data_IF_896802126890
#
_entry.id   IF_896802126890
#
_cell.length_a   1.000
_cell.length_b   1.000
_cell.length_c   1.000
_cell.angle_alpha   90.00
_cell.angle_beta   90.00
_cell.angle_gamma   90.00
#
_symmetry.space_group_name_H-M   'P 1'
#
loop_
_entity.id
_entity.type
_entity.pdbx_description
1 polymer ?
#
# COMPACT_ATOMS: atom_id res chain seq x y z
N UNK A 1 9.31 -4.51 0.82
CA UNK A 1 8.78 -5.66 0.48
C UNK A 1 10.19 -6.00 0.71
N UNK A 2 10.06 -7.61 1.61
CA UNK A 2 11.12 -7.53 2.66
C UNK A 2 12.30 -8.44 1.65
N UNK A 3 11.73 -9.59 0.88
CA UNK A 3 12.10 -10.47 -0.03
C UNK A 3 12.01 -9.37 -1.40
N UNK A 4 11.88 -8.38 -1.85
CA UNK A 4 11.97 -7.32 -2.68
C UNK A 4 12.82 -6.42 -2.62
N UNK A 5 13.78 -6.64 -2.60
CA UNK A 5 14.77 -5.17 -1.87
C UNK A 5 14.45 -4.43 -3.28
N UNK A 6 15.01 -4.61 -4.24
CA UNK A 6 15.17 -4.15 -5.38
C UNK A 6 13.70 -3.76 -6.19
N UNK A 7 12.47 -4.25 -5.46
CA UNK A 7 10.96 -3.55 -5.89
C UNK A 7 10.84 -4.21 -7.33
N UNK A 8 11.49 -5.04 -7.60
CA UNK A 8 11.16 -5.59 -8.64
C UNK A 8 10.12 -6.00 -9.49
N UNK A 9 9.68 -6.91 -8.46
CA UNK A 9 8.36 -7.71 -8.50
C UNK A 9 7.35 -6.29 -8.37
N UNK A 10 7.17 -6.10 -7.41
CA UNK A 10 6.66 -4.67 -6.59
C UNK A 10 6.28 -3.59 -7.96
N UNK A 11 7.19 -3.27 -8.82
CA UNK A 11 7.41 -2.42 -10.18
C UNK A 11 6.02 -3.55 -10.93
N UNK A 12 6.92 -4.34 -11.75
CA UNK A 12 6.07 -5.29 -12.41
C UNK A 12 4.08 -5.20 -11.94
N UNK A 13 4.06 -5.77 -11.12
CA UNK A 13 2.69 -5.46 -10.28
C UNK A 13 2.10 -4.09 -10.61
N UNK A 14 3.04 -3.55 -10.85
CA UNK A 14 2.67 -1.91 -11.56
C UNK A 14 2.58 -0.87 -10.06
N UNK A 15 3.22 -1.46 -9.19
CA UNK A 15 2.79 -0.45 -8.20
C UNK A 15 4.03 0.64 -8.18
N UNK A 16 3.75 1.77 -7.70
CA UNK A 16 4.85 2.66 -7.41
C UNK A 16 4.47 3.75 -6.21
N UNK A 17 5.23 4.64 -5.81
CA UNK A 17 5.44 5.44 -4.66
C UNK A 17 4.56 6.89 -4.89
N UNK A 18 4.14 7.34 -4.26
CA UNK A 18 3.48 8.43 -4.16
C UNK A 18 3.50 9.56 -2.91
N UNK A 19 4.02 10.45 -2.98
CA UNK A 19 4.17 11.62 -1.82
C UNK A 19 3.00 12.46 -1.28
N UNK A 20 2.33 12.77 -2.58
CA UNK A 20 1.01 13.43 -2.48
C UNK A 20 -0.42 12.19 -2.12
N UNK A 21 -0.21 11.03 -2.56
CA UNK A 21 -0.98 10.20 -1.90
C UNK A 21 -0.94 9.73 -0.34
N UNK A 22 0.24 9.56 0.43
CA UNK A 22 0.55 9.59 1.44
C UNK A 22 0.32 10.88 2.76
N UNK A 23 1.22 11.87 2.17
CA UNK A 23 0.97 13.12 2.82
C UNK A 23 0.01 13.65 2.71
N UNK A 24 -1.39 13.63 3.01
CA UNK A 24 -2.70 14.71 3.04
C UNK A 24 -2.04 15.51 4.32
N UNK A 25 -3.25 16.19 4.54
CA UNK A 25 -3.05 17.31 4.92
C UNK A 25 -3.29 17.77 6.17
N UNK A 26 -4.45 16.84 6.60
CA UNK A 26 -4.94 15.82 7.70
C UNK A 26 -3.50 14.94 8.65
N UNK A 27 -2.70 14.34 7.91
CA UNK A 27 -1.53 13.59 8.75
C UNK A 27 -0.71 14.52 9.10
N UNK A 28 -0.10 15.50 8.00
CA UNK A 28 0.92 16.52 8.09
C UNK A 28 -0.10 17.46 9.80
N UNK A 29 -0.79 18.30 9.54
CA UNK A 29 -1.58 18.31 10.64
C UNK A 29 -1.52 17.91 12.10
N UNK A 30 -2.08 16.53 12.00
CA UNK A 30 -1.58 15.42 13.38
C UNK A 30 -0.62 15.31 13.34
N UNK A 31 0.75 15.23 12.98
CA UNK A 31 2.09 14.95 13.02
C UNK A 31 2.47 16.32 14.33
N UNK A 32 2.13 17.49 13.22
CA UNK A 32 2.27 19.22 13.85
C UNK A 32 2.10 19.42 15.20
N UNK A 33 0.51 18.51 15.42
CA UNK A 33 -0.27 18.91 16.85
C UNK A 33 0.79 17.76 17.81
N UNK A 34 1.25 16.60 17.48
CA UNK A 34 2.42 15.58 18.31
C UNK A 34 3.24 16.76 18.69
N UNK A 35 3.88 16.92 17.79
CA UNK A 35 5.61 18.30 17.83
C UNK A 35 5.03 19.17 18.77
N UNK A 36 4.06 19.76 18.24
CA UNK A 36 3.74 21.04 19.39
C UNK A 36 2.92 20.82 20.90
N UNK A 37 2.70 19.61 20.90
CA UNK A 37 2.39 19.10 22.51
C UNK A 37 3.65 18.50 23.05
N UNK A 38 4.30 18.80 22.55
CA UNK A 38 5.74 18.12 23.41
C UNK A 38 5.64 15.91 23.12
N UNK A 39 4.50 15.36 22.50
CA UNK A 39 4.69 14.40 22.70
C UNK A 39 5.31 13.71 21.91
N UNK A 40 5.64 12.04 22.13
CA UNK A 40 6.67 11.58 21.38
C UNK A 40 6.17 11.28 20.27
N UNK A 41 6.82 11.06 19.41
CA UNK A 41 6.39 10.49 17.68
C UNK A 41 6.37 8.87 18.14
N UNK A 42 6.31 8.42 17.19
CA UNK A 42 5.73 7.10 17.67
C UNK A 42 7.37 6.04 16.96
N UNK A 43 8.37 5.49 17.48
CA UNK A 43 9.71 4.88 17.09
C UNK A 43 9.23 3.99 16.12
N UNK A 44 9.68 4.46 14.66
CA UNK A 44 9.86 3.83 13.58
C UNK A 44 10.71 3.35 13.09
N UNK A 45 11.04 2.01 12.90
CA UNK A 45 12.66 1.31 13.03
C UNK A 45 12.65 1.74 11.44
N UNK A 46 14.20 2.32 11.03
CA UNK A 46 14.90 2.69 10.09
C UNK A 46 14.26 2.16 8.51
N UNK A 47 14.10 0.59 8.60
CA UNK A 47 13.86 0.17 7.23
C UNK A 47 12.49 0.39 6.80
N UNK A 48 11.48 0.85 7.59
CA UNK A 48 10.10 1.20 7.73
C UNK A 48 10.30 2.64 7.23
N UNK A 49 10.96 3.28 7.24
CA UNK A 49 11.05 4.64 6.64
C UNK A 49 11.56 5.07 5.34
N UNK A 50 11.80 3.70 4.85
CA UNK A 50 12.34 3.48 2.96
C UNK A 50 10.88 3.04 1.86
N UNK A 51 9.90 2.23 2.77
CA UNK A 51 8.98 2.18 2.51
C UNK A 51 7.78 3.04 2.83
N UNK A 52 7.93 4.15 3.29
CA UNK A 52 6.69 5.24 3.59
C UNK A 52 5.77 5.89 2.54
N UNK A 53 6.12 5.95 1.34
CA UNK A 53 5.86 6.57 0.37
C UNK A 53 5.17 4.63 -0.10
N UNK A 54 5.67 4.02 -0.61
CA UNK A 54 4.44 2.88 -0.95
C UNK A 54 3.42 2.41 -0.99
N UNK A 55 2.88 2.47 -2.25
CA UNK A 55 1.78 1.96 -2.79
C UNK A 55 0.81 0.89 -2.46
N UNK A 56 -0.42 0.89 -1.46
CA UNK A 56 -0.60 -0.73 -1.87
C UNK A 56 -1.45 -1.33 -3.03
N UNK A 57 -1.36 -2.63 -3.09
CA UNK A 57 -2.30 -3.51 -4.06
C UNK A 57 -2.47 -4.52 -3.68
N UNK A 58 -4.15 -5.06 -4.26
CA UNK A 58 -4.56 -6.43 -3.52
C UNK A 58 -4.76 -7.09 -4.88
N UNK A 59 -3.85 -8.49 -5.24
CA UNK A 59 -4.11 -9.30 -6.33
C UNK A 59 -4.14 -10.59 -5.97
N UNK A 60 -5.19 -11.17 -6.79
CA UNK A 60 -5.27 -12.34 -6.96
C UNK A 60 -5.16 -13.22 -8.09
N UNK A 61 -4.32 -14.54 -8.08
CA UNK A 61 -3.44 -15.35 -8.60
C UNK A 61 -4.60 -16.53 -8.52
N UNK A 62 -4.20 -17.16 -9.81
CA UNK A 62 -4.96 -18.65 -10.30
C UNK A 62 -3.85 -19.90 -9.67
N UNK A 63 -4.43 -21.32 -9.41
CA UNK A 63 -2.98 -21.69 -9.47
C UNK A 63 -1.85 -22.44 -10.24
N UNK A 64 -2.27 -21.49 -11.55
CA UNK A 64 -0.63 -21.23 -12.21
C UNK A 64 -0.60 -20.20 -12.08
N UNK A 65 -0.40 -19.32 -10.99
CA UNK A 65 0.08 -18.17 -10.82
C UNK A 65 0.13 -16.86 -11.66
N UNK A 66 -0.85 -16.73 -12.56
CA UNK A 66 -1.43 -15.87 -13.60
C UNK A 66 -2.36 -15.16 -12.40
N UNK A 67 -2.52 -14.03 -12.90
CA UNK A 67 -3.17 -12.65 -12.39
C UNK A 67 -4.10 -12.69 -12.55
N UNK A 68 -5.24 -13.09 -12.06
CA UNK A 68 -6.54 -13.23 -12.67
C UNK A 68 -7.49 -11.56 -11.60
N UNK A 69 -6.93 -10.91 -10.99
CA UNK A 69 -7.45 -9.48 -10.39
C UNK A 69 -6.88 -9.01 -10.09
N UNK A 70 -6.34 -7.53 -10.42
CA UNK A 70 -5.56 -6.54 -10.03
C UNK A 70 -6.34 -5.41 -9.19
N UNK A 71 -6.05 -4.78 -8.26
CA UNK A 71 -6.51 -3.69 -7.91
C UNK A 71 -5.25 -2.67 -7.74
N UNK A 72 -4.87 -1.43 -8.15
CA UNK A 72 -3.97 -0.83 -7.94
C UNK A 72 -4.36 0.72 -6.44
N UNK A 73 -4.13 0.41 -5.34
CA UNK A 73 -4.41 1.11 -4.54
C UNK A 73 -4.38 2.54 -4.95
N UNK A 74 -5.24 3.54 -4.60
CA UNK A 74 -5.35 5.31 -4.64
C UNK A 74 -4.95 5.83 -3.75
N UNK A 75 -5.38 5.29 -2.30
CA UNK A 75 -4.17 5.98 -1.04
C UNK A 75 -4.54 4.72 -0.35
N UNK A 76 -3.42 5.04 0.67
CA UNK A 76 -2.75 4.15 1.76
C UNK A 76 -3.88 3.10 1.79
N UNK A 77 -4.92 3.58 2.44
CA UNK A 77 -5.86 2.68 3.30
C UNK A 77 -6.95 1.90 1.80
N UNK A 78 -7.12 2.58 0.78
CA UNK A 78 -7.74 2.06 -0.76
C UNK A 78 -7.76 0.53 -0.44
N UNK A 79 -8.65 -0.07 -0.29
CA UNK A 79 -9.11 -1.35 -0.50
C UNK A 79 -9.87 -1.82 -1.39
N UNK A 80 -10.27 -2.93 -2.34
CA UNK A 80 -10.98 -3.57 -3.19
C UNK A 80 -11.83 -4.11 -2.21
N UNK A 81 -13.17 -3.77 -2.34
CA UNK A 81 -14.15 -4.77 -1.43
C UNK A 81 -14.55 -6.47 -1.83
N UNK A 82 -14.61 -7.33 -0.43
CA UNK A 82 -14.45 -8.52 -0.69
C UNK A 82 -15.74 -9.01 -2.06
N UNK A 83 -16.87 -8.71 -1.96
CA UNK A 83 -17.42 -8.80 -3.47
C UNK A 83 -17.04 -9.06 -4.70
N UNK A 84 -16.26 -7.59 -4.94
CA UNK A 84 -15.11 -7.54 -5.84
C UNK A 84 -14.29 -8.09 -6.34
N UNK A 85 -13.71 -8.93 -5.47
CA UNK A 85 -12.47 -10.43 -5.25
C UNK A 85 -13.02 -11.10 -5.18
N UNK A 86 -14.32 -11.57 -4.79
CA UNK A 86 -15.10 -12.77 -4.94
C UNK A 86 -15.91 -13.09 -6.78
N UNK A 87 -16.40 -11.89 -6.72
CA UNK A 87 -16.75 -12.04 -8.02
C UNK A 87 -15.43 -12.26 -9.23
N UNK A 88 -14.46 -11.81 -9.06
CA UNK A 88 -12.85 -12.18 -9.88
C UNK A 88 -12.75 -13.63 -9.51
N UNK A 89 -12.84 -14.19 -8.62
CA UNK A 89 -12.48 -15.47 -8.34
C UNK A 89 -14.09 -16.62 -9.38
N UNK A 90 -14.98 -16.05 -8.96
CA UNK A 90 -16.09 -17.04 -9.32
C UNK A 90 -15.89 -16.89 -11.25
N UNK A 91 -15.75 -15.55 -11.43
CA UNK A 91 -15.71 -15.71 -12.96
C UNK A 91 -14.53 -16.49 -13.58
N UNK A 92 -13.41 -16.74 -12.77
CA UNK A 92 -12.54 -18.35 -12.93
C UNK A 92 -12.57 -19.22 -12.70
N UNK A 93 -13.33 -19.42 -12.23
CA UNK A 93 -14.04 -20.95 -11.45
C UNK A 93 -14.29 -21.91 -12.66
#
# INVERSE_FOLDING_TARGET
MLLDAERAVYQVFGLGSSVSKVMKFKLMLHYSEILVMNRQLPDVPPQFLEDLFQMGGDFVLDQGGKVIFSYRCKSPVDRPSVPQILAAVAAHS
#
